data_IF_444310061333
#
_entry.id   IF_444310061333
#
_cell.length_a   1.000
_cell.length_b   1.000
_cell.length_c   1.000
_cell.angle_alpha   90.00
_cell.angle_beta   90.00
_cell.angle_gamma   90.00
#
_symmetry.space_group_name_H-M   'P 1'
#
loop_
_entity.id
_entity.type
_entity.pdbx_description
1 polymer ?
#
# COMPACT_ATOMS: atom_id res chain seq x y z
N UNK A 1 -29.38 -18.11 -10.26
CA UNK A 1 -27.64 -17.98 -9.87
C UNK A 1 -28.56 -17.59 -8.71
N UNK A 2 -29.24 -16.39 -8.34
CA UNK A 2 -29.86 -16.43 -7.19
C UNK A 2 -30.13 -17.72 -6.08
N UNK A 3 -31.39 -18.36 -6.54
CA UNK A 3 -31.64 -19.62 -6.30
C UNK A 3 -30.89 -20.43 -5.79
N UNK A 4 -29.71 -20.87 -6.31
CA UNK A 4 -29.29 -21.71 -6.23
C UNK A 4 -27.95 -21.30 -5.45
N UNK A 5 -27.73 -19.94 -5.30
CA UNK A 5 -26.74 -19.79 -4.38
C UNK A 5 -27.24 -19.41 -2.35
N UNK A 6 -28.94 -19.23 -2.66
CA UNK A 6 -29.14 -19.42 -1.82
C UNK A 6 -29.62 -21.02 -1.29
N UNK A 7 -30.03 -21.20 -2.39
CA UNK A 7 -29.81 -23.09 -1.71
C UNK A 7 -28.83 -23.71 -0.75
N UNK A 8 -27.70 -22.71 -1.96
CA UNK A 8 -26.15 -23.31 -0.67
C UNK A 8 -26.32 -22.96 0.58
N UNK A 9 -26.57 -21.64 0.37
CA UNK A 9 -26.53 -20.87 1.91
C UNK A 9 -27.24 -21.44 3.03
N UNK A 10 -28.73 -22.56 2.82
CA UNK A 10 -29.12 -22.89 3.63
C UNK A 10 -29.40 -24.44 3.87
N UNK A 11 -28.32 -24.80 2.93
CA UNK A 11 -28.33 -26.54 2.65
C UNK A 11 -27.01 -26.52 3.09
N UNK A 12 -26.26 -26.62 2.08
CA UNK A 12 -24.78 -27.71 2.32
C UNK A 12 -23.80 -26.57 3.28
N UNK A 13 -24.40 -25.53 3.03
CA UNK A 13 -22.91 -24.34 3.71
C UNK A 13 -23.52 -24.16 5.27
N UNK A 14 -24.78 -24.31 5.85
CA UNK A 14 -25.65 -24.32 6.89
C UNK A 14 -25.19 -25.48 7.67
N UNK A 15 -25.63 -26.47 7.11
CA UNK A 15 -24.82 -27.82 7.49
C UNK A 15 -23.22 -28.25 7.50
N UNK A 16 -22.78 -27.95 6.99
CA UNK A 16 -20.95 -27.91 7.79
C UNK A 16 -21.00 -26.81 8.90
N UNK A 17 -21.32 -25.75 8.59
CA UNK A 17 -21.17 -24.46 10.00
C UNK A 17 -21.78 -25.10 11.05
N UNK A 18 -22.93 -25.71 11.29
CA UNK A 18 -23.66 -26.48 12.20
C UNK A 18 -22.75 -27.85 12.76
N UNK A 19 -22.51 -28.10 11.99
CA UNK A 19 -21.50 -29.74 12.31
C UNK A 19 -20.08 -29.20 12.83
N UNK A 20 -19.46 -28.57 12.26
CA UNK A 20 -17.86 -28.29 12.69
C UNK A 20 -17.53 -26.90 13.04
N UNK A 21 -18.58 -26.02 12.86
CA UNK A 21 -18.45 -24.51 13.43
C UNK A 21 -17.59 -23.80 12.12
N UNK A 22 -17.50 -22.42 12.06
CA UNK A 22 -16.45 -21.53 11.46
C UNK A 22 -15.01 -21.84 12.37
N UNK A 23 -13.95 -21.17 11.91
CA UNK A 23 -13.36 -21.01 12.67
C UNK A 23 -13.58 -19.57 13.69
N UNK A 24 -13.19 -19.79 15.13
CA UNK A 24 -13.61 -18.80 16.24
C UNK A 24 -12.71 -17.97 16.72
N UNK A 25 -11.19 -18.31 16.36
CA UNK A 25 -10.02 -17.33 16.23
C UNK A 25 -10.18 -16.68 15.47
N UNK A 26 -10.81 -16.10 14.27
CA UNK A 26 -10.55 -15.27 12.87
C UNK A 26 -11.88 -14.40 13.11
N UNK A 27 -11.72 -13.11 12.97
CA UNK A 27 -13.09 -12.39 12.71
C UNK A 27 -12.70 -12.26 10.78
N UNK A 28 -14.01 -12.57 10.30
CA UNK A 28 -13.78 -12.63 9.18
C UNK A 28 -14.71 -11.34 8.50
N UNK A 29 -13.73 -9.84 8.64
CA UNK A 29 -13.80 -8.66 8.30
C UNK A 29 -12.53 -7.98 7.78
N UNK A 30 -12.73 -7.24 6.59
CA UNK A 30 -11.84 -6.12 6.64
C UNK A 30 -12.07 -4.98 7.75
N UNK A 31 -10.83 -4.22 7.42
CA UNK A 31 -10.75 -2.46 7.94
C UNK A 31 -12.74 -2.02 8.33
N UNK A 32 -13.30 -2.33 6.86
CA UNK A 32 -14.69 -2.03 6.97
C UNK A 32 -16.02 -2.40 6.68
N UNK A 33 -15.67 -4.06 6.21
CA UNK A 33 -17.10 -4.89 6.07
C UNK A 33 -16.74 -6.30 6.36
N UNK A 34 -18.15 -6.69 6.65
CA UNK A 34 -17.78 -8.17 7.09
C UNK A 34 -17.72 -9.01 5.71
N UNK A 35 -16.93 -9.71 5.64
CA UNK A 35 -16.12 -11.29 4.60
C UNK A 35 -17.29 -11.91 4.43
N UNK A 36 -18.40 -12.27 3.46
CA UNK A 36 -19.47 -13.11 2.69
C UNK A 36 -18.43 -14.22 3.13
N UNK A 37 -19.05 -15.19 2.80
CA UNK A 37 -18.35 -16.70 2.83
C UNK A 37 -18.36 -17.08 1.35
N UNK A 38 -19.11 -16.61 0.31
CA UNK A 38 -19.20 -16.80 -1.02
C UNK A 38 -19.16 -15.49 -2.26
N UNK A 39 -18.21 -15.31 -2.13
CA UNK A 39 -18.98 -13.78 -3.69
C UNK A 39 -19.07 -14.54 -4.97
N UNK A 40 -20.20 -14.37 -5.59
CA UNK A 40 -20.44 -15.11 -7.13
C UNK A 40 -20.87 -13.81 -8.01
N UNK A 41 -21.03 -14.10 -9.28
CA UNK A 41 -21.42 -12.96 -10.24
C UNK A 41 -23.10 -12.17 -9.53
N UNK A 42 -23.75 -12.57 -8.51
CA UNK A 42 -24.92 -12.04 -7.96
C UNK A 42 -24.30 -11.06 -7.26
N UNK A 43 -23.14 -10.78 -6.71
CA UNK A 43 -22.64 -9.88 -6.00
C UNK A 43 -22.54 -8.35 -6.58
N UNK A 44 -22.08 -8.96 -8.23
CA UNK A 44 -21.82 -7.72 -9.04
C UNK A 44 -22.74 -7.39 -9.82
N UNK A 45 -24.00 -7.61 -9.85
CA UNK A 45 -24.82 -7.17 -10.87
C UNK A 45 -25.28 -5.69 -11.11
N UNK A 46 -25.15 -5.05 -10.25
CA UNK A 46 -25.24 -3.81 -9.86
C UNK A 46 -23.95 -2.48 -10.68
N UNK A 47 -23.27 -4.11 -10.95
CA UNK A 47 -21.61 -2.91 -11.56
C UNK A 47 -21.83 -3.01 -13.07
N UNK A 48 -21.95 -1.43 -13.79
CA UNK A 48 -21.74 -1.47 -15.27
C UNK A 48 -20.26 -1.36 -15.59
N UNK A 49 -20.24 -2.78 -16.55
CA UNK A 49 -18.76 -2.87 -16.61
C UNK A 49 -17.77 -1.53 -17.16
N UNK A 50 -18.46 -0.88 -17.96
CA UNK A 50 -18.35 0.23 -18.89
C UNK A 50 -18.15 1.16 -18.38
N UNK A 51 -19.10 2.04 -17.46
CA UNK A 51 -18.89 2.69 -16.58
C UNK A 51 -18.03 2.68 -14.98
N UNK A 52 -18.21 1.98 -14.35
CA UNK A 52 -17.71 1.58 -13.24
C UNK A 52 -16.39 0.37 -13.09
N UNK A 53 -15.77 -0.27 -14.43
CA UNK A 53 -14.90 -0.66 -14.70
C UNK A 53 -14.11 -0.11 -15.27
N UNK A 54 -14.63 -0.35 -16.52
CA UNK A 54 -13.80 -0.04 -17.73
C UNK A 54 -12.67 -0.80 -18.00
N UNK A 55 -11.85 -0.09 -18.90
CA UNK A 55 -10.17 -0.19 -19.39
C UNK A 55 -9.30 0.10 -18.76
N UNK A 56 -7.98 -0.04 -18.81
CA UNK A 56 -6.92 0.35 -18.02
C UNK A 56 -6.39 1.67 -19.27
N UNK A 57 -6.21 2.94 -18.51
CA UNK A 57 -6.09 3.87 -18.92
C UNK A 57 -7.12 4.76 -19.81
N UNK A 58 -8.40 4.50 -19.31
CA UNK A 58 -9.09 4.77 -19.80
C UNK A 58 -10.36 5.18 -18.13
N UNK A 59 -10.59 6.60 -18.69
CA UNK A 59 -11.81 6.57 -17.14
C UNK A 59 -12.83 5.25 -16.78
N UNK A 60 -13.21 4.74 -15.77
CA UNK A 60 -12.73 5.65 -14.51
C UNK A 60 -11.23 5.10 -13.83
N UNK A 61 -10.87 4.30 -14.82
CA UNK A 61 -9.00 4.10 -14.57
C UNK A 61 -9.05 3.17 -13.50
N UNK A 62 -10.02 2.57 -13.03
CA UNK A 62 -10.62 0.76 -12.03
C UNK A 62 -9.26 0.30 -12.04
N UNK A 63 -8.81 -0.20 -13.73
CA UNK A 63 -7.84 -1.17 -14.14
C UNK A 63 -6.35 -0.54 -13.94
N UNK A 64 -6.18 0.77 -13.81
CA UNK A 64 -5.20 1.38 -13.74
C UNK A 64 -5.53 2.58 -14.79
N UNK A 65 -4.50 3.50 -14.58
CA UNK A 65 -4.29 4.74 -15.18
C UNK A 65 -3.28 4.73 -16.62
N UNK A 66 -2.56 3.48 -16.92
CA UNK A 66 -1.64 3.47 -17.94
C UNK A 66 -2.27 2.67 -18.50
N UNK A 67 -2.69 2.34 -19.98
CA UNK A 67 -3.18 1.53 -20.94
C UNK A 67 -2.50 -0.10 -20.98
N UNK A 68 -1.01 0.11 -20.81
CA UNK A 68 -0.20 -1.44 -20.70
C UNK A 68 0.32 -1.47 -19.71
N UNK A 69 0.05 -1.21 -18.38
CA UNK A 69 0.41 -0.95 -17.49
C UNK A 69 2.11 -1.71 -17.31
N UNK A 70 2.33 -2.38 -15.81
CA UNK A 70 3.31 -3.41 -16.15
C UNK A 70 3.91 -4.08 -17.24
N UNK A 71 3.46 -4.54 -18.19
CA UNK A 71 3.70 -4.57 -19.11
C UNK A 71 4.62 -3.59 -20.57
N UNK A 72 4.28 -2.42 -20.08
CA UNK A 72 4.91 -1.62 -21.06
C UNK A 72 6.06 -0.84 -19.65
N UNK A 73 5.68 -0.79 -18.39
CA UNK A 73 6.72 -0.12 -17.62
C UNK A 73 6.55 -0.65 -16.03
N UNK A 74 7.46 -1.55 -15.58
CA UNK A 74 7.37 -1.86 -14.01
C UNK A 74 7.23 -0.94 -13.25
N UNK A 75 6.50 -0.41 -12.19
CA UNK A 75 6.62 -0.29 -11.23
C UNK A 75 7.85 0.80 -10.50
N UNK A 76 8.06 1.52 -10.20
CA UNK A 76 9.69 2.43 -9.52
C UNK A 76 9.81 1.46 -8.29
N UNK A 77 11.11 0.88 -8.38
CA UNK A 77 11.18 0.47 -6.92
C UNK A 77 11.84 1.71 -6.21
N UNK A 78 11.28 2.21 -5.38
CA UNK A 78 12.01 3.25 -4.45
C UNK A 78 12.00 3.27 -2.83
N UNK A 79 13.07 2.51 -2.35
CA UNK A 79 13.45 2.29 -0.80
C UNK A 79 13.35 3.90 -0.51
N UNK A 80 13.05 3.93 0.62
CA UNK A 80 13.03 5.17 1.43
C UNK A 80 14.03 4.65 2.33
N UNK A 81 14.87 5.72 2.29
CA UNK A 81 16.19 5.87 2.95
C UNK A 81 16.58 7.40 3.60
N UNK A 82 17.61 7.39 4.13
CA UNK A 82 18.02 8.96 5.20
C UNK A 82 18.59 8.55 6.70
N UNK A 83 19.67 8.68 6.99
CA UNK A 83 20.12 8.16 8.09
C UNK A 83 21.42 8.99 8.53
N UNK A 84 21.35 9.77 9.65
CA UNK A 84 22.82 10.24 9.81
C UNK A 84 23.04 11.49 8.66
N UNK A 85 24.58 11.76 8.75
CA UNK A 85 24.42 12.80 8.08
C UNK A 85 24.12 13.10 6.55
N UNK A 86 24.57 13.97 5.53
CA UNK A 86 23.81 13.90 4.26
C UNK A 86 25.16 13.30 3.45
N UNK A 87 25.97 13.16 3.62
CA UNK A 87 27.37 12.11 3.25
C UNK A 87 27.21 10.40 3.24
N UNK A 88 26.75 10.33 4.30
CA UNK A 88 26.11 8.94 5.28
C UNK A 88 24.74 8.56 3.68
N UNK A 89 24.08 9.38 3.98
CA UNK A 89 22.77 9.20 2.92
C UNK A 89 23.22 9.28 1.47
N UNK A 90 23.85 10.04 1.12
CA UNK A 90 24.56 9.86 -0.37
C UNK A 90 25.40 8.63 -0.88
N UNK A 91 25.97 7.74 0.06
CA UNK A 91 26.94 6.48 -0.05
C UNK A 91 25.32 5.28 -0.44
N UNK A 92 24.15 5.75 0.46
CA UNK A 92 23.79 4.54 1.11
C UNK A 92 22.84 4.92 -0.62
N UNK A 93 22.34 6.37 -0.89
CA UNK A 93 21.97 6.00 -2.04
C UNK A 93 22.09 5.71 -3.21
N UNK A 94 23.55 5.91 -3.76
CA UNK A 94 25.06 5.23 -4.20
C UNK A 94 24.50 4.15 -4.40
N UNK A 95 24.61 3.01 -3.37
CA UNK A 95 24.42 1.73 -3.25
C UNK A 95 23.61 0.92 -3.54
N UNK A 96 21.94 1.87 -3.14
CA UNK A 96 20.65 1.38 -3.72
C UNK A 96 20.51 1.30 -5.28
N UNK A 97 21.22 2.52 -5.77
CA UNK A 97 21.20 3.18 -7.50
C UNK A 97 22.19 1.53 -8.04
N UNK A 98 23.10 1.66 -7.20
CA UNK A 98 23.80 0.46 -8.20
C UNK A 98 23.14 -1.00 -8.20
N UNK A 99 22.89 -1.11 -6.92
CA UNK A 99 21.88 -2.50 -7.15
C UNK A 99 20.20 -2.37 -7.73
N UNK A 100 20.14 -1.85 -8.69
CA UNK A 100 19.50 -1.99 -9.21
C UNK A 100 18.16 -0.66 -8.99
N UNK A 101 17.88 0.13 -8.01
CA UNK A 101 17.07 0.85 -7.86
C UNK A 101 16.59 1.82 -8.53
N UNK A 102 15.69 2.45 -9.31
CA UNK A 102 16.11 3.53 -10.30
C UNK A 102 15.42 4.65 -9.80
N UNK A 103 15.07 4.81 -8.13
CA UNK A 103 14.50 5.93 -7.71
C UNK A 103 14.83 6.12 -6.13
N UNK A 104 15.21 7.04 -5.96
CA UNK A 104 15.51 7.61 -4.82
C UNK A 104 14.22 7.88 -3.96
N UNK A 105 13.97 8.16 -2.63
CA UNK A 105 13.32 8.73 -2.04
C UNK A 105 13.97 8.80 -0.43
N UNK A 106 14.26 9.95 -0.02
CA UNK A 106 14.57 10.49 1.25
C UNK A 106 13.37 10.31 2.43
N UNK A 107 14.04 10.18 3.78
CA UNK A 107 13.55 10.11 5.04
C UNK A 107 14.56 11.11 5.81
N UNK A 108 13.83 12.01 5.93
CA UNK A 108 14.32 13.61 7.04
C UNK A 108 14.14 12.86 8.09
N UNK A 109 15.23 13.45 9.03
CA UNK A 109 15.12 13.50 10.92
C UNK A 109 14.36 14.14 10.77
N UNK A 110 13.63 14.37 12.30
CA UNK A 110 12.96 14.86 13.12
C UNK A 110 12.98 16.40 13.25
N UNK A 111 14.32 17.16 13.38
CA UNK A 111 14.64 18.18 13.63
C UNK A 111 14.02 18.72 11.77
N UNK A 112 14.83 18.26 10.75
CA UNK A 112 14.42 18.75 9.42
C UNK A 112 12.87 18.65 9.24
N UNK A 113 12.16 17.80 9.76
CA UNK A 113 10.44 17.60 9.09
C UNK A 113 9.67 18.42 10.38
N UNK A 114 10.10 19.51 11.40
CA UNK A 114 9.67 19.88 12.12
C UNK A 114 10.07 21.66 11.93
N UNK A 115 11.20 21.76 10.84
CA UNK A 115 11.78 23.14 10.56
C UNK A 115 12.65 23.76 12.01
N UNK A 116 13.78 23.25 12.40
CA UNK A 116 14.47 23.29 13.11
C UNK A 116 15.79 22.57 12.66
N UNK A 117 16.58 23.94 13.01
CA UNK A 117 17.75 24.01 12.54
C UNK A 117 19.14 22.49 13.39
N UNK A 118 19.71 21.75 13.31
CA UNK A 118 20.42 21.26 13.95
C UNK A 118 20.97 21.20 15.08
N UNK A 119 21.33 22.83 15.21
CA UNK A 119 21.96 23.61 16.92
C UNK A 119 21.00 23.78 17.36
N UNK A 120 19.60 23.90 17.19
CA UNK A 120 18.38 24.35 17.67
C UNK A 120 18.48 23.45 19.20
N UNK A 121 18.31 23.77 20.42
CA UNK A 121 18.32 23.36 21.74
C UNK A 121 17.00 22.27 21.68
N UNK A 122 15.82 22.17 20.90
CA UNK A 122 14.56 21.32 20.54
C UNK A 122 15.13 19.77 19.79
N UNK A 123 15.76 20.31 19.20
CA UNK A 123 16.71 19.41 18.34
C UNK A 123 17.48 18.30 18.81
N UNK A 124 18.19 18.81 19.67
CA UNK A 124 18.92 17.73 20.75
C UNK A 124 18.38 16.36 20.88
N UNK A 125 19.67 15.34 20.38
CA UNK A 125 19.47 14.13 20.48
C UNK A 125 18.55 13.27 19.64
N UNK A 126 17.63 14.57 18.41
CA UNK A 126 17.07 13.71 17.34
C UNK A 126 17.77 14.26 16.29
N UNK A 127 19.12 15.05 15.69
CA UNK A 127 19.75 15.05 15.07
C UNK A 127 20.23 13.73 14.09
N UNK A 128 19.83 13.70 12.45
CA UNK A 128 20.55 12.29 11.88
C UNK A 128 19.87 11.25 12.47
N UNK A 129 18.89 11.05 13.66
CA UNK A 129 18.64 9.75 14.03
C UNK A 129 17.34 8.51 13.57
N UNK A 130 16.04 9.43 13.09
CA UNK A 130 15.22 8.86 12.04
C UNK A 130 15.03 8.93 10.35
N UNK A 131 16.68 9.89 10.25
CA UNK A 131 16.58 10.63 8.73
C UNK A 131 17.91 11.14 8.59
N UNK A 132 18.41 11.54 7.60
CA UNK A 132 19.30 12.66 6.97
C UNK A 132 18.84 14.02 8.07
N UNK A 133 20.16 14.42 8.45
CA UNK A 133 19.64 15.97 8.59
C UNK A 133 20.34 16.63 7.99
N UNK A 134 19.13 17.36 7.34
CA UNK A 134 19.53 18.95 6.23
C UNK A 134 18.99 20.01 6.67
N UNK A 135 20.22 21.03 7.24
CA UNK A 135 19.59 22.80 7.43
C UNK A 135 19.95 23.25 6.48
N UNK A 136 20.69 23.23 5.43
CA UNK A 136 20.68 24.51 4.39
C UNK A 136 21.13 23.94 3.22
N UNK A 137 21.56 24.62 2.01
CA UNK A 137 21.75 24.25 0.84
C UNK A 137 23.38 23.22 0.28
N UNK A 138 24.51 23.67 1.57
CA UNK A 138 25.21 22.90 1.28
C UNK A 138 25.18 21.13 1.74
N UNK A 139 24.09 21.16 2.76
CA UNK A 139 23.62 19.47 2.68
C UNK A 139 23.18 18.85 1.67
#
# INVERSE_FOLDING_TARGET
>A
MHKEHQRWLETTYKKAVQKAGERKDTDFRTSSTEVRPLYTPIDIEDIDYNRDIGYPGEYPFTRGVQPTMYRGRLWSIRQYAGFGTPEETNQRFKFLLKEGQPGLSVAFDLPTQLGYDSDDPRALGEVGRTGVAIDSIAD
#
